data_IF_749882822969
#
_entry.id   IF_749882822969
#
_cell.length_a   1.000
_cell.length_b   1.000
_cell.length_c   1.000
_cell.angle_alpha   90.00
_cell.angle_beta   90.00
_cell.angle_gamma   90.00
#
_symmetry.space_group_name_H-M   'P 1'
#
loop_
_entity.id
_entity.type
_entity.pdbx_description
1 polymer ?
#
# COMPACT_ATOMS: atom_id res chain seq x y z
N UNK A 1 -0.82 -11.49 -11.65
CA UNK A 1 0.26 -10.73 -10.97
C UNK A 1 -0.55 -9.72 -10.22
N UNK A 2 -1.66 -8.98 -10.67
CA UNK A 2 -1.98 -7.76 -9.81
C UNK A 2 -2.36 -8.25 -8.11
N UNK A 3 -2.36 -9.48 -7.64
CA UNK A 3 -2.55 -9.98 -6.50
C UNK A 3 -1.21 -9.87 -5.55
N UNK A 4 0.11 -10.38 -6.41
CA UNK A 4 1.57 -9.91 -6.35
C UNK A 4 2.02 -9.08 -5.72
N UNK A 5 1.63 -7.34 -7.04
CA UNK A 5 1.98 -6.59 -6.89
C UNK A 5 1.25 -5.96 -5.96
N UNK A 6 -0.37 -5.76 -5.56
CA UNK A 6 -0.59 -5.36 -4.86
C UNK A 6 -0.14 -6.02 -3.35
N UNK A 7 0.03 -6.88 -3.02
CA UNK A 7 1.10 -7.16 -1.77
C UNK A 7 2.39 -6.87 -1.52
N UNK A 8 2.95 -6.44 -2.47
CA UNK A 8 4.38 -6.13 -2.79
C UNK A 8 4.50 -4.39 -2.32
N UNK A 9 3.14 -3.81 -2.93
CA UNK A 9 3.17 -2.59 -2.73
C UNK A 9 2.89 -2.17 -1.34
N UNK A 10 1.67 -3.03 -0.48
CA UNK A 10 1.28 -3.60 0.77
C UNK A 10 2.47 -3.43 1.97
N UNK A 11 3.41 -3.94 1.52
CA UNK A 11 4.81 -4.41 2.35
C UNK A 11 5.50 -3.23 2.02
N UNK A 12 5.53 -2.97 0.93
CA UNK A 12 6.88 -1.79 1.33
C UNK A 12 6.86 -0.25 1.42
N UNK A 13 5.30 -0.12 1.53
CA UNK A 13 4.23 1.18 1.92
C UNK A 13 4.26 1.38 3.14
N UNK A 14 3.59 -0.24 3.80
CA UNK A 14 3.51 -0.32 5.37
C UNK A 14 4.94 0.16 6.11
N UNK A 15 5.71 -0.77 5.56
CA UNK A 15 7.19 0.06 6.28
C UNK A 15 8.01 1.23 5.82
N UNK A 16 7.35 1.59 5.09
CA UNK A 16 8.18 3.12 4.71
C UNK A 16 6.92 4.04 5.59
N UNK A 17 5.51 3.88 5.87
CA UNK A 17 4.91 4.30 6.69
C UNK A 17 5.61 4.66 8.15
N UNK A 18 5.98 2.81 8.59
CA UNK A 18 6.64 3.00 9.99
C UNK A 18 7.88 4.14 10.31
N UNK A 19 8.64 3.73 9.16
CA UNK A 19 9.59 4.51 8.86
C UNK A 19 9.86 5.83 9.11
N UNK A 20 8.75 6.98 8.46
CA UNK A 20 8.14 7.93 8.17
C UNK A 20 7.26 8.52 9.99
N UNK A 21 7.16 7.21 10.78
CA UNK A 21 6.08 7.32 11.87
C UNK A 21 7.32 7.51 13.24
N UNK A 22 8.74 6.47 13.19
CA UNK A 22 9.51 7.00 13.65
C UNK A 22 10.82 7.86 13.40
N UNK A 23 11.24 8.11 12.82
CA UNK A 23 11.80 8.83 11.65
C UNK A 23 11.30 10.71 11.48
N UNK A 24 10.49 10.23 10.33
CA UNK A 24 10.31 11.60 9.59
C UNK A 24 9.66 12.51 10.53
N UNK A 25 8.69 12.07 11.05
CA UNK A 25 7.78 12.72 11.88
C UNK A 25 8.30 13.30 13.44
N UNK A 26 9.87 12.96 13.84
CA UNK A 26 10.57 13.30 14.91
C UNK A 26 11.45 14.49 14.58
N UNK A 27 11.93 14.30 13.02
CA UNK A 27 12.89 14.85 12.42
C UNK A 27 12.72 16.09 12.25
N UNK A 28 11.55 16.00 11.24
CA UNK A 28 10.84 17.35 10.63
C UNK A 28 9.83 17.36 10.23
N UNK A 29 8.58 17.24 11.84
CA UNK A 29 7.13 17.58 11.57
C UNK A 29 6.65 18.07 10.27
N UNK A 30 7.29 19.35 9.53
CA UNK A 30 6.36 20.04 8.32
C UNK A 30 6.47 19.17 7.56
N UNK A 31 7.98 18.80 7.05
CA UNK A 31 8.05 17.93 6.00
C UNK A 31 7.43 16.45 6.20
N UNK A 32 7.81 16.06 7.20
CA UNK A 32 6.98 14.38 7.31
C UNK A 32 4.75 14.85 7.02
N UNK A 33 4.89 15.77 7.22
CA UNK A 33 3.18 15.90 6.75
C UNK A 33 3.06 16.06 5.44
N UNK A 34 3.87 16.95 4.66
CA UNK A 34 3.77 16.78 3.25
C UNK A 34 3.92 15.45 2.59
N UNK A 35 4.92 15.03 3.25
CA UNK A 35 4.65 13.34 2.77
C UNK A 35 3.83 12.19 3.04
N UNK A 36 3.42 12.60 4.31
CA UNK A 36 2.07 11.42 4.37
C UNK A 36 0.87 10.79 3.04
N UNK A 37 0.68 11.98 2.73
CA UNK A 37 -0.47 11.64 1.75
C UNK A 37 -0.03 11.05 0.72
N UNK A 38 1.41 10.80 0.00
CA UNK A 38 1.75 9.69 -0.71
C UNK A 38 1.94 8.29 -0.36
N UNK A 39 2.31 8.23 1.36
CA UNK A 39 2.01 7.11 1.80
C UNK A 39 0.75 6.37 1.75
N UNK A 40 -0.16 7.21 2.21
CA UNK A 40 -1.27 7.07 2.55
C UNK A 40 -2.40 6.52 0.77
N UNK A 41 -1.67 7.05 -0.40
CA UNK A 41 -2.49 7.33 -1.63
C UNK A 41 -1.71 5.79 -2.36
N UNK A 42 -0.53 5.59 -2.03
CA UNK A 42 0.05 4.00 -2.16
C UNK A 42 0.01 2.77 -1.32
N UNK A 43 -0.58 3.18 -0.65
CA UNK A 43 -0.88 2.14 0.71
C UNK A 43 -2.79 1.92 0.22
N UNK A 44 -3.63 2.80 -0.18
CA UNK A 44 -4.87 2.68 -0.46
C UNK A 44 -4.67 2.02 -1.92
N UNK A 45 -3.51 2.35 -3.24
CA UNK A 45 -3.80 1.81 -4.66
C UNK A 45 -3.36 0.35 -4.36
N UNK A 46 -2.34 0.01 -3.21
CA UNK A 46 -2.20 -1.30 -3.35
C UNK A 46 -3.15 -2.34 -2.40
N UNK A 47 -3.95 -1.85 -1.78
CA UNK A 47 -5.30 -2.35 -0.87
C UNK A 47 -5.91 -2.72 -2.16
N UNK A 48 -5.99 -1.65 -2.99
CA UNK A 48 -7.07 -1.93 -3.99
C UNK A 48 -6.66 -2.71 -5.34
N UNK A 49 -5.26 -2.90 -5.75
CA UNK A 49 -4.74 -3.70 -6.18
C UNK A 49 -5.12 -5.41 -5.79
N UNK A 50 -4.68 -5.49 -4.51
CA UNK A 50 -4.99 -7.06 -3.89
C UNK A 50 -6.04 -7.30 -4.18
N UNK A 51 -7.08 -6.14 -3.77
CA UNK A 51 -8.43 -6.46 -3.77
C UNK A 51 -9.01 -7.16 -5.24
N UNK A 52 -8.66 -6.02 -6.41
CA UNK A 52 -8.63 -6.82 -7.42
C UNK A 52 -8.18 -8.12 -8.21
N UNK A 53 -6.95 -8.40 -7.52
CA UNK A 53 -6.10 -9.48 -7.76
C UNK A 53 -6.83 -11.08 -7.28
N UNK A 54 -7.48 -10.71 -5.53
CA UNK A 54 -8.14 -11.59 -4.64
C UNK A 54 -9.77 -12.02 -6.03
N UNK A 55 -10.47 -10.83 -5.86
CA UNK A 55 -10.98 -10.58 -6.89
C UNK A 55 -11.49 -11.75 -8.32
N UNK A 56 -10.48 -11.27 -8.87
CA UNK A 56 -9.94 -11.75 -10.30
C UNK A 56 -10.11 -13.23 -10.03
N UNK A 57 -8.81 -13.53 -9.30
CA UNK A 57 -8.63 -15.14 -8.74
C UNK A 57 -10.56 -15.78 -8.20
N UNK A 58 -10.89 -15.28 -7.91
CA UNK A 58 -12.26 -16.03 -7.02
C UNK A 58 -13.30 -16.21 -8.48
N UNK A 59 -13.22 -14.86 -9.10
CA UNK A 59 -13.83 -15.18 -10.52
C UNK A 59 -14.19 -16.52 -11.78
N UNK A 60 -12.59 -16.45 -11.64
CA UNK A 60 -12.21 -17.97 -12.77
C UNK A 60 -11.99 -19.21 -12.06
N UNK A 61 -12.34 -19.17 -10.79
CA UNK A 61 -12.22 -20.63 -9.91
C UNK A 61 -13.77 -20.79 -9.91
N UNK A 62 -15.21 -19.82 -10.29
CA UNK A 62 -16.54 -19.69 -10.50
C UNK A 62 -16.54 -20.21 -11.99
N UNK A 63 -15.58 -20.03 -12.54
CA UNK A 63 -16.37 -20.39 -14.60
C UNK A 63 -16.03 -21.94 -15.15
N UNK A 64 -14.89 -22.53 -13.55
CA UNK A 64 -14.75 -23.77 -14.44
C UNK A 64 -16.15 -24.69 -13.61
#
# INVERSE_FOLDING_TARGET
MLLVIGVYMLFTWTTRLYTWYANDLQANPYAALIHFPIVLISLGIGAYLTYLGVKGRRASRQSI
#
